data_IF_867335724607
#
_entry.id   IF_867335724607
#
_cell.length_a   1.000
_cell.length_b   1.000
_cell.length_c   1.000
_cell.angle_alpha   90.00
_cell.angle_beta   90.00
_cell.angle_gamma   90.00
#
_symmetry.space_group_name_H-M   'P 1'
#
loop_
_entity.id
_entity.type
_entity.pdbx_description
1 polymer ?
#
# COMPACT_ATOMS: atom_id res chain seq x y z
N UNK A 1 6.77 -18.56 14.39
CA UNK A 1 5.58 -18.36 12.91
C UNK A 1 6.42 -17.05 12.46
N UNK A 2 6.91 -16.97 11.34
CA UNK A 2 7.14 -16.08 10.33
C UNK A 2 6.21 -15.05 9.93
N UNK A 3 5.84 -14.07 10.01
CA UNK A 3 4.38 -13.45 9.68
C UNK A 3 4.80 -12.04 8.89
N UNK A 4 4.40 -11.71 7.26
CA UNK A 4 4.57 -10.94 6.83
C UNK A 4 3.26 -9.74 7.11
N UNK A 5 3.45 -8.74 7.57
CA UNK A 5 2.18 -7.68 7.89
C UNK A 5 2.24 -6.60 6.36
N UNK A 6 1.14 -6.74 5.91
CA UNK A 6 0.99 -5.60 4.36
C UNK A 6 0.65 -4.62 5.02
N UNK A 7 1.01 -2.83 4.71
CA UNK A 7 0.30 -2.00 4.50
C UNK A 7 0.78 -0.87 3.73
N UNK A 8 0.12 0.15 3.57
CA UNK A 8 0.19 0.79 2.31
C UNK A 8 1.62 1.77 2.93
N UNK A 9 1.26 2.62 4.30
CA UNK A 9 2.22 3.44 4.74
C UNK A 9 3.25 2.98 5.94
N UNK A 10 3.43 3.79 6.94
CA UNK A 10 3.74 2.91 8.38
C UNK A 10 4.54 3.79 9.25
N UNK A 11 4.95 3.87 10.76
CA UNK A 11 4.98 4.45 11.35
C UNK A 11 6.43 4.56 10.91
N UNK A 12 7.35 5.69 11.74
CA UNK A 12 6.56 6.80 12.22
C UNK A 12 6.31 7.95 12.06
N UNK A 13 6.68 8.17 10.05
CA UNK A 13 6.40 8.63 8.96
C UNK A 13 4.70 8.99 9.20
N UNK A 14 4.38 8.11 8.73
CA UNK A 14 2.94 7.72 8.60
C UNK A 14 1.79 7.46 10.09
N UNK A 15 0.98 8.26 10.94
CA UNK A 15 0.42 8.02 11.79
C UNK A 15 -1.03 7.65 11.89
N UNK A 16 -1.64 7.22 11.03
CA UNK A 16 -3.26 6.85 10.61
C UNK A 16 -3.82 5.81 11.01
N UNK A 17 -4.78 5.32 11.02
CA UNK A 17 -5.27 4.69 11.62
C UNK A 17 -4.81 3.20 11.08
N UNK A 18 -4.97 2.51 9.98
CA UNK A 18 -4.76 1.17 9.53
C UNK A 18 -2.72 1.25 10.24
N UNK A 19 -1.78 2.39 10.05
CA UNK A 19 -0.47 2.19 10.29
C UNK A 19 -0.52 1.95 11.71
N UNK A 20 -1.30 3.05 12.58
CA UNK A 20 -1.19 2.75 14.17
C UNK A 20 -1.44 1.06 14.83
N UNK A 21 -2.58 1.12 14.16
CA UNK A 21 -2.83 -0.94 14.25
C UNK A 21 -1.95 -1.55 13.69
N UNK A 22 -1.75 -1.68 12.95
CA UNK A 22 -0.80 -2.62 11.97
C UNK A 22 0.76 -2.85 13.41
N UNK A 23 1.08 -1.33 13.93
CA UNK A 23 2.37 -1.36 14.31
C UNK A 23 1.62 -2.03 15.59
N UNK A 24 0.70 -1.72 16.54
CA UNK A 24 0.39 -2.12 17.73
C UNK A 24 0.03 -4.02 17.62
N UNK A 25 -0.80 -4.11 16.53
CA UNK A 25 -0.38 -6.01 16.26
C UNK A 25 0.90 -6.63 16.13
N UNK A 26 1.63 -6.08 15.48
CA UNK A 26 3.02 -6.03 15.34
C UNK A 26 4.19 -6.19 16.25
N UNK A 27 4.08 -5.16 17.11
CA UNK A 27 4.18 -5.72 18.57
C UNK A 27 3.79 -6.80 19.21
N UNK A 28 2.49 -6.80 19.58
CA UNK A 28 2.04 -7.78 19.93
C UNK A 28 2.18 -9.44 19.73
N UNK A 29 2.19 -9.48 18.07
CA UNK A 29 2.46 -10.78 18.07
C UNK A 29 4.27 -11.05 18.41
N UNK A 30 4.79 -9.84 17.85
CA UNK A 30 6.81 -10.26 18.77
C UNK A 30 6.61 -10.55 20.22
N UNK A 31 5.55 -10.22 20.86
CA UNK A 31 5.78 -10.16 22.73
C UNK A 31 5.05 -11.66 22.43
N UNK A 32 4.77 -12.42 21.38
CA UNK A 32 4.18 -13.40 21.46
C UNK A 32 4.88 -14.26 21.22
N UNK A 33 6.31 -14.16 20.66
CA UNK A 33 7.08 -14.74 19.95
C UNK A 33 7.11 -15.13 18.28
N UNK A 34 6.72 -14.54 17.71
CA UNK A 34 6.61 -14.62 16.20
C UNK A 34 7.93 -13.70 15.64
N UNK A 35 8.09 -14.50 14.56
CA UNK A 35 9.28 -13.58 13.75
C UNK A 35 8.50 -12.59 12.99
N UNK A 36 8.30 -11.41 12.89
CA UNK A 36 7.46 -10.19 12.51
C UNK A 36 8.11 -9.72 11.92
N UNK A 37 7.72 -9.39 10.30
CA UNK A 37 8.19 -8.30 9.34
C UNK A 37 7.01 -7.53 8.36
N UNK A 38 7.57 -6.53 8.42
CA UNK A 38 6.76 -5.26 7.82
C UNK A 38 7.02 -5.28 6.26
N UNK A 39 6.19 -5.14 5.54
CA UNK A 39 6.29 -4.73 3.89
C UNK A 39 5.41 -3.67 3.93
N UNK A 40 5.92 -2.16 3.59
CA UNK A 40 5.27 -1.30 3.30
C UNK A 40 5.29 -0.08 1.97
N UNK A 41 4.81 0.59 1.44
CA UNK A 41 5.44 1.62 0.44
C UNK A 41 5.36 3.71 1.43
N UNK A 42 6.30 4.05 0.54
CA UNK A 42 6.35 4.89 0.39
C UNK A 42 6.36 6.18 -0.83
N UNK A 43 5.88 7.16 -1.21
CA UNK A 43 5.83 8.19 -1.95
C UNK A 43 7.06 9.09 -1.75
N UNK A 44 8.21 8.77 -2.05
CA UNK A 44 9.26 10.01 -1.95
C UNK A 44 10.09 9.95 -2.96
N UNK A 45 9.89 11.24 -4.09
CA UNK A 45 10.19 10.99 -5.15
C UNK A 45 11.61 11.70 -5.03
N UNK A 46 12.20 11.75 -3.97
CA UNK A 46 13.95 11.48 -4.37
C UNK A 46 14.23 10.44 -4.65
N UNK A 47 14.03 9.44 -4.21
CA UNK A 47 14.10 8.24 -4.27
C UNK A 47 13.92 7.41 -5.43
N UNK A 48 14.42 6.92 -6.37
CA UNK A 48 13.85 5.60 -7.52
C UNK A 48 12.54 5.58 -7.69
N UNK A 49 11.83 5.29 -8.18
CA UNK A 49 10.51 4.68 -8.43
C UNK A 49 10.82 2.98 -8.36
N UNK A 50 10.02 2.26 -7.77
CA UNK A 50 10.59 1.07 -7.22
C UNK A 50 11.71 0.69 -6.64
N UNK A 51 12.42 1.75 -5.94
CA UNK A 51 13.24 1.03 -4.82
C UNK A 51 12.83 0.53 -3.70
N UNK A 52 13.66 -0.20 -2.58
CA UNK A 52 13.43 -0.90 -1.63
C UNK A 52 14.49 -0.51 -0.45
N UNK A 53 13.96 0.13 -0.09
CA UNK A 53 14.58 0.71 1.94
C UNK A 53 14.31 -0.64 2.31
N UNK A 54 15.53 -1.10 3.14
CA UNK A 54 15.35 -1.75 4.39
C UNK A 54 15.35 -0.66 5.68
N UNK A 55 14.20 -0.52 6.52
CA UNK A 55 14.65 -0.36 7.91
C UNK A 55 14.36 -0.61 8.91
N UNK A 56 14.80 -0.37 10.41
CA UNK A 56 14.52 -0.63 11.53
C UNK A 56 13.38 -0.11 12.47
N UNK A 57 12.01 -0.35 12.75
CA UNK A 57 11.19 0.20 13.93
C UNK A 57 11.12 -0.83 14.98
N UNK A 58 11.39 -0.06 16.42
CA UNK A 58 11.15 -0.69 17.25
C UNK A 58 11.84 -2.15 17.37
N UNK A 59 13.04 -2.28 16.77
CA UNK A 59 13.76 -3.84 16.47
C UNK A 59 12.71 -5.01 15.56
N UNK A 60 11.73 -4.31 15.14
CA UNK A 60 10.83 -4.92 13.92
C UNK A 60 11.76 -4.82 12.26
N UNK A 61 12.12 -5.53 11.45
CA UNK A 61 12.54 -5.03 10.18
C UNK A 61 11.36 -4.65 8.86
N UNK A 62 11.11 -3.23 8.87
CA UNK A 62 10.23 -2.70 7.49
C UNK A 62 11.08 -3.00 6.04
N UNK A 63 10.27 -3.66 5.00
CA UNK A 63 10.96 -3.17 4.11
C UNK A 63 9.88 -2.16 3.24
N UNK A 64 10.62 -1.01 3.01
CA UNK A 64 9.60 0.06 2.52
C UNK A 64 9.83 0.16 0.87
N UNK A 65 8.86 0.03 0.29
CA UNK A 65 9.09 -0.17 -1.41
C UNK A 65 8.37 1.23 -1.70
N UNK A 66 9.24 1.73 -2.38
CA UNK A 66 8.97 3.45 -2.94
C UNK A 66 8.05 3.15 -4.41
N UNK A 67 6.93 3.93 -3.97
CA UNK A 67 5.96 3.90 -5.26
C UNK A 67 5.38 5.40 -5.25
N UNK A 68 6.23 6.31 -6.44
CA UNK A 68 6.14 7.77 -6.52
C UNK A 68 4.99 8.30 -7.39
N UNK A 69 3.82 7.16 -7.49
CA UNK A 69 2.35 7.18 -8.11
C UNK A 69 2.33 7.48 -9.36
N UNK A 70 3.45 7.58 -10.16
CA UNK A 70 3.72 7.69 -12.04
C UNK A 70 2.96 6.94 -12.54
N UNK A 71 2.07 6.69 -11.99
CA UNK A 71 0.23 5.69 -13.21
C UNK A 71 0.07 6.12 -14.33
N UNK A 72 0.50 5.46 -15.37
CA UNK A 72 0.09 6.19 -16.67
C UNK A 72 -1.47 5.99 -17.14
N UNK A 73 -1.97 4.86 -16.57
CA UNK A 73 -3.53 5.11 -16.24
C UNK A 73 -4.46 4.50 -15.35
N UNK A 74 -5.59 4.51 -15.18
CA UNK A 74 -6.16 4.41 -14.05
C UNK A 74 -6.07 3.05 -13.36
N UNK A 75 -5.92 2.14 -14.28
CA UNK A 75 -5.95 0.50 -13.67
C UNK A 75 -4.05 0.26 -13.02
N UNK A 76 -3.35 1.44 -13.26
CA UNK A 76 -2.09 0.95 -12.18
C UNK A 76 -2.28 1.30 -11.06
N UNK A 77 -2.99 2.37 -10.88
CA UNK A 77 -3.59 2.52 -9.41
C UNK A 77 -3.98 1.05 -8.25
N UNK A 78 -4.52 -0.22 -8.92
CA UNK A 78 -4.63 -1.36 -8.15
C UNK A 78 -4.03 -2.68 -8.63
N UNK A 79 -3.73 -2.52 -10.68
CA UNK A 79 -2.87 -3.32 -10.99
C UNK A 79 -1.44 -2.83 -11.23
N UNK A 80 -0.77 -2.84 -10.35
CA UNK A 80 0.90 -2.80 -10.73
C UNK A 80 1.95 -3.86 -10.68
N UNK A 81 2.59 -4.01 -11.75
CA UNK A 81 3.43 -5.37 -12.04
C UNK A 81 4.75 -5.26 -11.26
N UNK A 82 5.29 -3.99 -11.05
CA UNK A 82 6.62 -3.07 -10.77
C UNK A 82 6.43 -3.89 -8.96
N UNK A 83 5.08 -3.58 -7.88
CA UNK A 83 5.27 -3.27 -6.92
C UNK A 83 4.77 -5.40 -6.54
N UNK A 84 3.96 -5.88 -7.25
CA UNK A 84 4.38 -7.30 -7.75
C UNK A 84 5.11 -8.35 -7.61
N UNK A 85 6.01 -7.47 -8.70
CA UNK A 85 7.26 -8.41 -8.50
C UNK A 85 8.29 -8.05 -7.61
N UNK A 86 8.11 -7.16 -6.98
CA UNK A 86 8.87 -6.61 -5.80
C UNK A 86 8.28 -7.02 -4.45
N UNK A 87 6.69 -7.53 -4.23
CA UNK A 87 6.61 -7.94 -3.06
C UNK A 87 6.62 -9.81 -3.07
N UNK A 88 6.84 -10.30 -4.82
CA UNK A 88 7.15 -11.22 -4.78
C UNK A 88 8.21 -11.96 -4.06
N UNK A 89 9.42 -10.86 -4.59
CA UNK A 89 10.81 -11.30 -4.15
C UNK A 89 10.96 -11.09 -2.31
N UNK A 90 10.19 -9.99 -1.73
CA UNK A 90 10.00 -10.29 -0.39
C UNK A 90 9.52 -11.43 -0.35
N UNK A 91 8.14 -12.45 -0.45
CA UNK A 91 7.97 -13.56 -0.18
C UNK A 91 9.13 -14.81 -0.48
N UNK A 92 9.57 -14.75 -1.35
CA UNK A 92 11.01 -15.07 -1.79
C UNK A 92 12.01 -15.46 -1.02
N UNK A 93 12.12 -14.04 -0.40
CA UNK A 93 13.57 -13.78 0.50
C UNK A 93 13.10 -14.39 1.99
N UNK A 94 11.95 -13.88 2.26
CA UNK A 94 11.08 -14.21 4.11
C UNK A 94 10.58 -15.62 4.06
N UNK A 95 10.46 -16.33 3.02
CA UNK A 95 9.16 -16.97 3.33
C UNK A 95 8.33 -16.88 4.28
N UNK A 96 7.53 -16.29 4.42
CA UNK A 96 6.71 -16.24 5.83
C UNK A 96 5.67 -17.67 5.71
N UNK A 97 4.78 -17.73 7.04
CA UNK A 97 4.27 -18.68 7.32
C UNK A 97 2.56 -18.31 6.73
N UNK A 98 2.24 -16.80 7.10
CA UNK A 98 1.15 -16.23 6.81
C UNK A 98 1.61 -14.33 6.52
N UNK A 99 0.65 -14.50 5.17
CA UNK A 99 0.49 -13.04 5.27
C UNK A 99 -0.69 -12.75 5.25
N UNK A 100 -0.41 -11.18 6.40
CA UNK A 100 -1.54 -10.18 6.78
C UNK A 100 -1.44 -8.76 6.32
N UNK A 101 -2.52 -8.80 5.20
CA UNK A 101 -2.74 -7.84 4.27
C UNK A 101 -3.36 -6.68 5.26
N UNK A 102 -3.73 -5.41 5.72
CA UNK A 102 -3.98 -4.41 5.99
C UNK A 102 -4.56 -3.52 4.98
N UNK A 103 -3.59 -2.92 4.15
CA UNK A 103 -3.82 -1.97 3.02
C UNK A 103 -3.60 -2.31 2.15
N UNK A 104 -3.93 -1.71 0.88
CA UNK A 104 -3.33 -2.05 -0.80
C UNK A 104 -3.02 -0.85 -1.78
N UNK A 105 -3.55 0.21 -0.96
CA UNK A 105 -2.78 0.99 -1.59
C UNK A 105 -1.77 1.47 -1.52
N UNK A 106 -1.12 2.08 -2.96
CA UNK A 106 0.28 2.28 -3.68
C UNK A 106 0.60 0.82 -3.03
N UNK A 107 0.38 -0.54 -3.33
CA UNK A 107 0.71 -1.47 -3.83
C UNK A 107 0.14 -1.75 -5.16
N UNK A 108 -0.17 -3.33 -5.43
CA UNK A 108 -0.98 -3.77 -5.92
C UNK A 108 -2.13 -5.15 -5.69
N UNK A 109 -3.46 -5.44 -6.13
CA UNK A 109 -4.13 -6.41 -5.85
C UNK A 109 -3.56 -7.29 -5.78
N UNK A 110 -2.75 -7.97 -7.05
CA UNK A 110 -1.57 -8.93 -7.31
C UNK A 110 -0.86 -9.22 -6.48
N UNK A 111 -0.81 -8.62 -5.20
CA UNK A 111 0.25 -8.95 -4.47
C UNK A 111 -0.43 -9.96 -3.37
N UNK A 112 -2.11 -10.36 -3.28
CA UNK A 112 -2.69 -10.90 -2.46
C UNK A 112 -2.59 -12.57 -3.62
N UNK A 113 -2.79 -12.30 -4.97
CA UNK A 113 -3.11 -13.23 -5.94
C UNK A 113 -1.25 -14.02 -5.52
N UNK A 114 -0.16 -13.18 -5.46
CA UNK A 114 1.36 -13.59 -5.58
C UNK A 114 1.55 -14.86 -4.42
N UNK A 115 0.82 -14.14 -2.89
CA UNK A 115 0.64 -14.72 -1.70
C UNK A 115 0.14 -16.22 -1.97
N UNK A 116 -0.94 -16.15 -2.39
CA UNK A 116 -1.96 -17.66 -2.87
C UNK A 116 -0.96 -18.03 -3.63
N UNK A 117 -0.38 -17.65 -4.96
CA UNK A 117 -0.18 -18.76 -6.32
C UNK A 117 0.78 -19.38 -5.67
N UNK A 118 1.93 -18.73 -4.15
CA UNK A 118 2.91 -19.09 -3.44
C UNK A 118 2.70 -20.45 -2.46
N UNK A 119 1.16 -20.39 -2.30
CA UNK A 119 0.72 -21.58 -1.77
C UNK A 119 0.98 -20.88 -0.10
N UNK A 120 1.14 -19.58 -0.12
CA UNK A 120 1.46 -19.24 1.55
C UNK A 120 -0.10 -18.49 2.17
N UNK A 121 -0.88 -18.54 3.65
CA UNK A 121 -1.75 -18.14 3.83
C UNK A 121 -2.49 -17.10 3.71
N UNK A 122 -3.17 -16.30 3.68
CA UNK A 122 -3.37 -14.97 3.50
C UNK A 122 -4.62 -14.51 4.53
N UNK A 123 -4.42 -13.87 5.09
CA UNK A 123 -5.30 -12.58 6.45
C UNK A 123 -5.36 -11.55 5.67
N UNK A 124 -6.79 -11.06 5.68
CA UNK A 124 -7.15 -9.76 4.78
C UNK A 124 -7.60 -8.88 6.35
N UNK A 125 -7.82 -8.15 7.04
CA UNK A 125 -8.36 -6.98 8.10
C UNK A 125 -8.88 -5.85 7.17
N UNK A 126 -10.10 -5.94 7.08
CA UNK A 126 -10.42 -4.80 6.25
C UNK A 126 -10.92 -3.49 7.24
N UNK A 127 -9.93 -2.76 7.05
CA UNK A 127 -10.05 -0.86 7.71
C UNK A 127 -10.86 -0.03 7.09
N UNK A 128 -11.51 -0.17 6.04
CA UNK A 128 -12.28 1.01 5.41
C UNK A 128 -12.65 0.28 3.86
N UNK A 129 -13.59 1.16 3.06
CA UNK A 129 -13.82 0.88 1.60
C UNK A 129 -13.08 0.36 0.80
N UNK A 130 -12.36 0.61 0.94
CA UNK A 130 -10.98 1.08 -0.33
C UNK A 130 -11.62 -0.11 -1.58
N UNK A 131 -11.46 -1.38 -1.21
CA UNK A 131 -11.53 -2.39 -2.12
C UNK A 131 -13.13 -2.36 -2.91
N UNK A 132 -13.74 -1.37 -2.13
CA UNK A 132 -15.32 -1.55 -2.91
C UNK A 132 -15.27 0.16 -3.89
N UNK A 133 -14.52 0.85 -3.12
CA UNK A 133 -14.42 2.00 -3.79
C UNK A 133 -13.35 3.13 -4.30
N UNK A 134 -13.17 3.24 -5.32
CA UNK A 134 -12.02 3.51 -6.02
C UNK A 134 -11.31 4.98 -5.96
N UNK A 135 -12.45 5.97 -4.67
CA UNK A 135 -12.45 6.78 -4.47
C UNK A 135 -11.97 6.95 -3.21
N UNK A 136 -10.45 6.09 -3.33
CA UNK A 136 -10.15 6.16 -1.55
C UNK A 136 -11.08 5.48 -0.42
N UNK A 137 -11.64 4.47 -0.71
CA UNK A 137 -12.84 3.88 0.01
C UNK A 137 -13.99 4.72 1.11
N UNK A 138 -14.06 6.37 0.19
CA UNK A 138 -15.00 7.31 0.63
C UNK A 138 -16.51 6.91 0.63
N UNK A 139 -16.76 5.89 -0.06
CA UNK A 139 -18.28 5.75 -0.26
C UNK A 139 -19.38 6.74 0.64
N UNK A 140 -18.78 8.37 -0.48
CA UNK A 140 -19.35 9.44 -0.45
C UNK A 140 -19.51 9.99 -1.77
N UNK A 141 -20.83 10.55 -2.28
CA UNK A 141 -20.56 11.53 -3.68
C UNK A 141 -20.03 12.46 -3.86
N UNK A 142 -19.80 13.17 -5.02
CA UNK A 142 -19.45 14.67 -4.68
C UNK A 142 -20.58 15.40 -4.25
N UNK A 143 -21.74 14.93 -4.27
CA UNK A 143 -22.88 16.10 -3.92
C UNK A 143 -23.21 15.74 -2.25
N UNK A 144 -22.31 14.89 -1.63
CA UNK A 144 -22.22 14.91 -0.40
C UNK A 144 -23.50 13.57 0.15
N UNK A 145 -23.84 13.09 -0.62
CA UNK A 145 -24.55 11.90 -0.20
C UNK A 145 -23.65 10.30 0.12
N UNK A 146 -24.41 9.58 0.74
CA UNK A 146 -23.69 8.86 1.17
C UNK A 146 -23.61 7.50 0.27
N UNK A 147 -22.84 7.11 -0.61
CA UNK A 147 -23.27 5.76 -1.37
C UNK A 147 -23.50 4.65 -0.84
N UNK A 148 -24.60 4.06 -0.48
CA UNK A 148 -25.10 2.84 0.13
C UNK A 148 -24.73 1.65 -0.65
N UNK A 149 -25.08 1.45 -2.19
CA UNK A 149 -24.75 1.14 -3.41
C UNK A 149 -23.81 1.43 -4.34
N UNK A 150 -22.74 0.30 -4.47
CA UNK A 150 -22.02 0.54 -5.32
C UNK A 150 -22.28 0.69 -6.70
N UNK A 151 -23.18 1.62 -7.36
CA UNK A 151 -23.24 1.40 -9.12
C UNK A 151 -22.20 2.16 -9.83
N UNK A 152 -22.27 1.20 -11.12
CA UNK A 152 -20.74 2.06 -12.19
C UNK A 152 -21.27 2.75 -12.49
N UNK A 153 -22.15 2.90 -13.15
CA UNK A 153 -22.26 4.57 -14.27
C UNK A 153 -22.52 5.59 -12.92
N UNK A 154 -22.84 5.52 -11.30
CA UNK A 154 -22.86 6.44 -10.70
C UNK A 154 -21.00 6.91 -10.18
N UNK A 155 -20.76 5.50 -10.20
CA UNK A 155 -18.74 5.97 -9.99
C UNK A 155 -17.93 6.47 -10.95
N UNK A 156 -18.69 6.49 -12.14
CA UNK A 156 -18.16 7.09 -13.20
C UNK A 156 -17.55 8.72 -13.11
N UNK A 157 -19.48 9.31 -12.30
CA UNK A 157 -19.68 10.86 -12.08
C UNK A 157 -18.31 11.12 -11.28
N UNK A 158 -18.19 9.94 -10.02
CA UNK A 158 -17.29 10.32 -8.85
C UNK A 158 -15.86 10.26 -9.27
N UNK A 159 -15.53 9.39 -10.01
CA UNK A 159 -14.14 9.02 -10.21
C UNK A 159 -13.71 10.11 -11.64
N UNK A 160 -14.39 11.22 -12.60
CA UNK A 160 -14.27 11.74 -13.67
C UNK A 160 -13.41 12.69 -12.61
N UNK A 161 -13.82 13.11 -11.59
CA UNK A 161 -13.10 14.45 -10.86
C UNK A 161 -12.09 13.82 -10.27
N UNK A 162 -11.88 12.76 -9.73
CA UNK A 162 -10.76 12.20 -8.90
C UNK A 162 -8.96 11.88 -9.36
N UNK A 163 -8.80 12.79 -9.03
CA UNK A 163 -7.16 13.19 -9.42
C UNK A 163 -6.29 11.93 -9.25
N UNK A 164 -6.04 10.89 -9.68
CA UNK A 164 -5.61 9.51 -9.78
C UNK A 164 -4.21 9.49 -10.43
N UNK A 165 -3.82 10.41 -11.06
CA UNK A 165 -2.15 10.21 -11.46
C UNK A 165 -1.47 11.67 -11.60
N UNK A 166 -0.33 11.93 -11.37
CA UNK A 166 0.52 12.98 -11.61
C UNK A 166 0.74 13.14 -12.50
N UNK A 167 0.50 14.70 -13.43
CA UNK A 167 0.47 15.67 -14.66
C UNK A 167 2.29 15.69 -14.65
N UNK A 168 2.52 15.39 -16.26
CA UNK A 168 3.92 15.31 -16.58
C UNK A 168 4.71 16.52 -15.84
N UNK A 169 4.09 17.87 -15.70
CA UNK A 169 4.36 18.68 -14.92
C UNK A 169 4.90 18.59 -13.62
N UNK A 170 3.76 18.41 -12.79
CA UNK A 170 3.81 17.89 -11.20
C UNK A 170 5.35 16.52 -11.27
N UNK A 171 5.07 15.40 -12.16
CA UNK A 171 6.38 14.74 -12.22
C UNK A 171 7.53 15.64 -12.13
N UNK A 172 8.09 16.20 -12.91
CA UNK A 172 8.96 16.95 -13.35
C UNK A 172 9.59 17.97 -12.11
N UNK A 173 8.72 18.50 -11.93
CA UNK A 173 8.62 19.47 -10.79
C UNK A 173 8.59 19.00 -9.34
N UNK A 174 8.31 17.78 -9.35
CA UNK A 174 8.76 17.08 -8.17
C UNK A 174 10.07 16.30 -7.98
N UNK A 175 10.93 15.71 -9.01
CA UNK A 175 11.89 15.30 -9.30
C UNK A 175 12.80 16.72 -8.94
N UNK A 176 12.67 17.78 -9.91
CA UNK A 176 13.56 18.93 -9.47
C UNK A 176 13.64 19.24 -7.77
N UNK A 177 12.29 19.91 -7.31
CA UNK A 177 12.51 20.27 -6.29
C UNK A 177 13.14 19.25 -4.61
N UNK A 178 12.94 17.24 -5.71
CA UNK A 178 13.93 16.52 -4.26
C UNK A 178 15.16 16.96 -4.35
N UNK A 179 15.74 17.32 -5.73
CA UNK A 179 17.32 17.45 -6.21
C UNK A 179 18.01 18.63 -5.19
N UNK A 180 16.91 19.11 -4.77
CA UNK A 180 17.33 20.46 -3.58
C UNK A 180 17.31 20.01 -1.83
N UNK A 181 16.91 18.57 -1.93
CA UNK A 181 16.65 18.39 -0.51
C UNK A 181 17.99 17.84 0.15
N UNK A 182 18.89 17.57 -0.85
CA UNK A 182 20.19 17.22 0.08
C UNK A 182 20.87 18.36 0.56
#
# INVERSE_FOLDING_TARGET
>A
MRLLLVAHNFLPAHAAGTEVYTGQLARSLRALGHDVHLLTTEKDVARPDGSVLRREWEGLEVTELTNNLFHSSFEETWANPRMEALFAAELERLRPDLVHFHHLLYLSIGCVERAVAAGIPVCFTLHDFWLQCARFGQRLHPDGQICERIDFARCGSCLATFKFRQSRLEQVTGRALALLRT
#
